data_IF_117979192174
#
_entry.id   IF_117979192174
#
_cell.length_a   1.000
_cell.length_b   1.000
_cell.length_c   1.000
_cell.angle_alpha   90.00
_cell.angle_beta   90.00
_cell.angle_gamma   90.00
#
_symmetry.space_group_name_H-M   'P 1'
#
loop_
_entity.id
_entity.type
_entity.pdbx_description
1 polymer ?
#
# COMPACT_ATOMS: atom_id res chain seq x y z
N UNK A 1 -12.35 7.21 6.50
CA UNK A 1 -11.65 5.62 6.00
C UNK A 1 -10.16 6.32 6.36
N UNK A 2 -9.41 5.55 7.27
CA UNK A 2 -8.01 6.17 7.70
C UNK A 2 -7.05 5.06 6.74
N UNK A 3 -5.61 4.91 6.22
CA UNK A 3 -5.10 4.37 5.94
C UNK A 3 -3.39 4.54 6.34
N UNK A 4 -3.09 3.50 6.79
CA UNK A 4 -1.90 3.82 7.20
C UNK A 4 -0.82 3.16 7.01
N UNK A 5 0.36 3.61 6.21
CA UNK A 5 1.67 2.85 5.65
C UNK A 5 2.71 2.08 6.88
N UNK A 6 2.89 0.98 6.86
CA UNK A 6 3.34 0.13 7.45
C UNK A 6 4.46 -0.06 6.52
N UNK A 7 6.02 -0.42 7.00
CA UNK A 7 7.10 -0.90 6.82
C UNK A 7 7.21 -0.44 4.86
N UNK A 8 7.23 0.49 4.98
CA UNK A 8 7.84 1.39 3.77
C UNK A 8 9.37 0.84 3.23
N UNK A 9 9.62 0.25 2.51
CA UNK A 9 11.11 -0.17 2.21
C UNK A 9 11.09 0.18 0.07
N UNK A 10 12.54 0.72 -0.64
CA UNK A 10 13.00 0.14 -1.70
C UNK A 10 13.86 -0.90 -2.12
N UNK A 11 13.02 -1.91 -2.91
CA UNK A 11 13.68 -2.90 -3.46
C UNK A 11 14.01 -2.35 -4.95
N UNK A 12 16.00 -2.85 -4.92
CA UNK A 12 16.49 -2.78 -6.21
C UNK A 12 16.39 -2.93 -7.40
N UNK A 13 16.26 -4.23 -6.69
CA UNK A 13 16.11 -5.82 -7.86
C UNK A 13 14.99 -5.50 -8.73
N UNK A 14 13.82 -5.41 -7.75
CA UNK A 14 12.62 -5.14 -8.39
C UNK A 14 12.46 -2.96 -9.15
N UNK A 15 13.27 -2.30 -9.01
CA UNK A 15 13.06 -1.17 -9.15
C UNK A 15 11.94 -0.53 -8.31
N UNK A 16 11.31 -0.96 -7.71
CA UNK A 16 10.18 -1.16 -6.89
C UNK A 16 10.23 -0.37 -5.28
N UNK A 17 9.33 0.67 -4.98
CA UNK A 17 8.62 0.84 -3.25
C UNK A 17 7.97 -0.33 -2.92
N UNK A 18 8.14 -0.97 -1.96
CA UNK A 18 7.28 -2.20 -1.27
C UNK A 18 6.86 -1.96 0.02
N UNK A 19 5.65 -2.61 0.16
CA UNK A 19 5.68 -2.17 1.95
C UNK A 19 3.76 -2.34 1.77
N UNK A 20 3.10 -2.49 2.99
CA UNK A 20 1.80 -2.98 3.62
C UNK A 20 1.51 -1.15 3.73
N UNK A 21 -0.16 -1.71 3.72
CA UNK A 21 -0.71 -0.22 4.15
C UNK A 21 -2.18 -0.97 5.12
N UNK A 22 -2.30 -0.37 5.81
CA UNK A 22 -3.31 -0.80 7.07
C UNK A 22 -5.05 0.14 6.66
N UNK A 23 -6.23 -0.29 5.83
CA UNK A 23 -7.29 1.07 5.89
C UNK A 23 -8.33 0.32 6.63
N UNK A 24 -8.52 1.00 7.40
CA UNK A 24 -9.73 0.71 8.73
C UNK A 24 -11.05 0.87 7.64
N UNK A 25 -12.01 -0.26 7.59
CA UNK A 25 -13.38 0.02 7.04
C UNK A 25 -14.41 -0.65 7.69
N UNK A 26 -15.23 0.18 8.57
CA UNK A 26 -15.94 -0.15 9.54
C UNK A 26 -15.31 -0.75 10.86
N UNK A 27 -15.58 -2.35 11.38
CA UNK A 27 -15.22 -2.64 12.67
C UNK A 27 -13.86 -2.82 13.01
N UNK A 28 -13.45 -3.52 11.03
CA UNK A 28 -12.00 -4.09 10.72
C UNK A 28 -10.79 -3.04 10.58
N UNK A 29 -9.75 -3.87 10.63
CA UNK A 29 -8.96 -3.32 9.89
C UNK A 29 -8.27 -4.22 8.78
N UNK A 30 -7.60 -3.76 7.75
CA UNK A 30 -7.08 -4.57 6.37
C UNK A 30 -6.03 -4.42 6.22
N UNK A 31 -5.06 -4.91 5.79
CA UNK A 31 -3.87 -5.27 5.69
C UNK A 31 -3.38 -5.54 4.14
N UNK A 32 -3.00 -4.70 3.51
CA UNK A 32 -2.72 -5.14 2.31
C UNK A 32 -1.51 -4.83 1.67
N UNK A 33 -0.74 -5.21 0.79
CA UNK A 33 0.65 -5.61 0.38
C UNK A 33 0.38 -4.37 -0.79
N UNK A 34 1.06 -3.34 -1.19
CA UNK A 34 1.37 -2.31 -1.80
C UNK A 34 3.09 -2.44 -2.51
N UNK A 35 2.73 -2.55 -3.77
CA UNK A 35 4.15 -2.49 -4.44
C UNK A 35 4.09 -1.08 -5.63
N UNK A 36 4.73 -0.29 -5.51
CA UNK A 36 4.96 1.22 -6.60
C UNK A 36 6.37 0.78 -7.14
N UNK A 37 6.23 0.35 -8.21
CA UNK A 37 7.59 0.37 -9.80
C UNK A 37 7.91 2.00 -9.40
N UNK A 38 9.17 2.44 -9.39
CA UNK A 38 9.70 3.83 -9.76
C UNK A 38 11.15 3.62 -9.61
N UNK A 39 11.91 4.61 -10.17
CA UNK A 39 13.30 5.05 -9.25
C UNK A 39 12.96 5.15 -8.18
N UNK A 40 14.46 4.97 -7.25
CA UNK A 40 14.72 5.40 -5.83
C UNK A 40 14.52 6.73 -5.51
N UNK A 41 15.17 7.30 -6.50
CA UNK A 41 14.96 8.97 -6.86
C UNK A 41 13.51 9.64 -6.54
N UNK A 42 12.57 8.95 -7.31
CA UNK A 42 11.28 9.01 -6.66
C UNK A 42 10.62 9.70 -5.28
N UNK A 43 10.16 11.17 -5.40
CA UNK A 43 8.91 11.62 -4.46
C UNK A 43 8.40 10.75 -3.41
N UNK A 44 8.77 10.29 -2.04
CA UNK A 44 8.60 9.88 -0.96
C UNK A 44 6.56 9.96 -1.38
N UNK A 45 6.21 11.40 -1.22
CA UNK A 45 5.36 12.04 -1.31
C UNK A 45 4.28 10.88 -2.25
N UNK A 46 4.83 10.92 -3.63
CA UNK A 46 4.27 10.58 -4.61
C UNK A 46 3.82 8.75 -4.57
N UNK A 47 5.42 7.98 -3.91
CA UNK A 47 5.01 6.86 -3.45
C UNK A 47 3.79 6.52 -2.72
N UNK A 48 3.93 7.66 -1.57
CA UNK A 48 2.48 7.04 -0.48
C UNK A 48 1.29 7.39 -1.29
N UNK A 49 1.32 8.51 -2.02
CA UNK A 49 -0.46 8.39 -2.15
C UNK A 49 -0.27 7.43 -3.24
N UNK A 50 0.79 6.89 -4.39
CA UNK A 50 0.11 5.58 -4.93
C UNK A 50 -0.17 4.48 -4.38
N UNK A 51 0.64 4.12 -3.14
CA UNK A 51 0.09 2.99 -2.10
C UNK A 51 -1.22 3.57 -1.59
N UNK A 52 -1.36 4.22 -0.96
CA UNK A 52 -2.84 4.26 -0.35
C UNK A 52 -4.07 4.18 -1.34
N UNK A 53 -3.67 4.81 -2.83
CA UNK A 53 -4.47 4.76 -3.87
C UNK A 53 -4.76 3.06 -4.39
N UNK A 54 -3.44 2.02 -4.22
CA UNK A 54 -3.62 0.96 -4.51
C UNK A 54 -4.31 -0.12 -3.34
N UNK A 55 -3.93 0.42 -2.45
CA UNK A 55 -4.62 0.03 -1.05
C UNK A 55 -6.22 0.11 -1.03
N UNK A 56 -6.33 1.54 -1.60
CA UNK A 56 -8.02 1.89 -1.81
C UNK A 56 -8.80 1.03 -3.01
N UNK A 57 -8.26 0.96 -3.63
CA UNK A 57 -8.93 0.07 -5.07
C UNK A 57 -8.81 -1.56 -4.35
N UNK A 58 -8.07 -1.84 -3.69
CA UNK A 58 -7.62 -3.80 -3.63
C UNK A 58 -9.22 -3.64 -2.09
N UNK A 59 -9.35 -2.54 -1.26
CA UNK A 59 -10.41 -2.54 -0.35
C UNK A 59 -11.70 -2.33 -1.17
N UNK A 60 -11.98 -1.82 -2.17
CA UNK A 60 -13.38 -1.62 -3.39
C UNK A 60 -13.59 -3.12 -4.10
N UNK A 61 -12.47 -4.09 -4.57
CA UNK A 61 -12.68 -4.36 -5.00
C UNK A 61 -13.46 -5.85 -4.47
N UNK A 62 -14.15 -6.76 -4.65
CA UNK A 62 -14.23 -7.70 -4.31
C UNK A 62 -13.41 -9.20 -4.72
N UNK A 63 -12.81 -9.48 -3.52
CA UNK A 63 -11.45 -10.68 -3.74
C UNK A 63 -10.55 -10.28 -3.69
N UNK A 64 -10.13 -8.92 -3.32
CA UNK A 64 -8.63 -8.82 -3.15
C UNK A 64 -7.60 -9.61 -1.67
N UNK A 65 -6.66 -9.62 -2.09
CA UNK A 65 -5.47 -10.41 -1.44
C UNK A 65 -5.46 -9.26 -0.69
N UNK A 66 -5.79 -9.35 1.02
CA UNK A 66 -5.83 -9.18 2.28
C UNK A 66 -5.63 -9.73 3.37
N UNK A 67 -5.01 -9.50 3.94
CA UNK A 67 -4.77 -10.11 6.16
C UNK A 67 -6.35 -9.11 7.08
N UNK A 68 -6.62 -9.66 7.72
CA UNK A 68 -7.75 -8.81 8.93
C UNK A 68 -6.41 -9.09 9.90
N UNK A 69 -6.66 -7.52 10.65
CA UNK A 69 -5.78 -7.38 11.85
C UNK A 69 -6.57 -6.59 12.61
#
# INVERSE_FOLDING_TARGET
MTAKIKNLWYNPAESAFEGRVDVAKGAATYRYPCTVSGPMTMSRKIVKDRMVAQAKRMSDSPGGIYSVI
#
